data_IF_474510131645
#
_entry.id   IF_474510131645
#
_cell.length_a   1.000
_cell.length_b   1.000
_cell.length_c   1.000
_cell.angle_alpha   90.00
_cell.angle_beta   90.00
_cell.angle_gamma   90.00
#
_symmetry.space_group_name_H-M   'P 1'
#
loop_
_entity.id
_entity.type
_entity.pdbx_description
1 polymer ?
#
# COMPACT_ATOMS: atom_id res chain seq x y z
N UNK A 1 -15.34 -13.86 -15.53
CA UNK A 1 -15.37 -14.78 -14.69
C UNK A 1 -16.42 -14.69 -13.31
N UNK A 2 -15.69 -13.84 -12.47
CA UNK A 2 -16.74 -13.31 -10.89
C UNK A 2 -18.33 -12.58 -11.77
N UNK A 3 -18.30 -12.35 -12.36
CA UNK A 3 -20.18 -11.91 -12.67
C UNK A 3 -20.77 -13.05 -12.68
N UNK A 4 -19.88 -13.68 -13.75
CA UNK A 4 -20.63 -14.79 -13.93
C UNK A 4 -20.64 -15.69 -12.93
N UNK A 5 -20.40 -15.46 -12.15
CA UNK A 5 -20.30 -16.62 -10.60
C UNK A 5 -21.27 -15.21 -9.62
N UNK A 6 -21.98 -14.55 -10.13
CA UNK A 6 -22.79 -13.58 -9.03
C UNK A 6 -22.04 -12.35 -8.01
N UNK A 7 -20.75 -12.49 -8.57
CA UNK A 7 -20.13 -11.97 -7.74
C UNK A 7 -19.71 -10.01 -8.19
N UNK A 8 -20.40 -8.95 -8.08
CA UNK A 8 -19.98 -8.00 -8.07
C UNK A 8 -18.22 -7.38 -8.35
N UNK A 9 -18.04 -6.41 -9.37
CA UNK A 9 -17.10 -6.26 -9.71
C UNK A 9 -16.32 -5.39 -7.84
N UNK A 10 -17.47 -4.32 -7.49
CA UNK A 10 -17.09 -3.61 -6.50
C UNK A 10 -16.63 -4.46 -5.60
N UNK A 11 -16.54 -5.81 -4.94
CA UNK A 11 -16.25 -7.00 -3.97
C UNK A 11 -15.16 -7.29 -4.15
N UNK A 12 -13.84 -6.77 -5.67
CA UNK A 12 -12.67 -7.32 -5.77
C UNK A 12 -12.29 -6.30 -6.07
N UNK A 13 -10.73 -6.52 -5.56
CA UNK A 13 -9.45 -5.60 -5.96
C UNK A 13 -8.74 -6.87 -7.15
N UNK A 14 -8.18 -6.28 -7.92
CA UNK A 14 -7.09 -7.03 -8.93
C UNK A 14 -5.95 -6.63 -8.35
N UNK A 15 -5.18 -7.43 -8.48
CA UNK A 15 -3.75 -7.31 -7.51
C UNK A 15 -2.84 -7.63 -8.73
N UNK A 16 -2.04 -6.30 -8.75
CA UNK A 16 -1.14 -5.55 -9.75
C UNK A 16 0.58 -5.61 -9.11
N UNK A 17 1.34 -5.90 -9.87
CA UNK A 17 2.91 -5.24 -9.27
C UNK A 17 3.16 -4.02 -9.34
N UNK A 18 3.68 -3.34 -8.08
CA UNK A 18 3.79 -1.48 -8.80
C UNK A 18 5.31 -1.27 -9.60
N UNK A 19 5.24 -2.26 -10.63
CA UNK A 19 5.76 -1.33 -11.72
C UNK A 19 5.64 -0.41 -12.87
N UNK A 20 6.05 0.31 -13.31
CA UNK A 20 5.27 1.24 -14.42
C UNK A 20 4.34 0.62 -14.84
N UNK A 21 4.61 -0.08 -15.81
CA UNK A 21 3.80 -0.70 -16.85
C UNK A 21 2.45 -1.04 -15.48
N UNK A 22 2.30 -1.72 -14.87
CA UNK A 22 1.86 -1.95 -13.96
C UNK A 22 0.64 -1.24 -13.00
N UNK A 23 1.69 -0.07 -13.19
CA UNK A 23 0.77 1.35 -12.58
C UNK A 23 -0.31 1.73 -13.79
N UNK A 24 0.33 1.71 -14.78
CA UNK A 24 -0.32 2.32 -16.05
C UNK A 24 -1.64 1.53 -16.24
N UNK A 25 -1.57 0.22 -16.21
CA UNK A 25 -2.92 -1.17 -16.38
C UNK A 25 -3.81 -1.04 -15.40
N UNK A 26 -3.00 0.05 -14.09
CA UNK A 26 -4.00 -0.26 -12.72
C UNK A 26 -5.08 1.38 -13.49
N UNK A 27 -4.30 2.37 -13.58
CA UNK A 27 -4.89 3.23 -14.05
C UNK A 27 -5.92 3.53 -15.21
N UNK A 28 -5.76 2.68 -16.11
CA UNK A 28 -7.06 2.33 -17.33
C UNK A 28 -8.28 1.44 -16.47
N UNK A 29 -7.61 0.57 -15.76
CA UNK A 29 -8.50 -0.64 -15.26
C UNK A 29 -9.83 0.35 -13.98
N UNK A 30 -8.90 1.48 -13.44
CA UNK A 30 -9.93 2.39 -12.52
C UNK A 30 -10.44 3.25 -13.16
N UNK A 31 -10.22 3.98 -13.97
CA UNK A 31 -10.40 5.12 -14.47
C UNK A 31 -11.35 4.73 -15.78
N UNK A 32 -11.36 4.01 -16.50
CA UNK A 32 -11.92 3.86 -17.87
C UNK A 32 -12.91 2.39 -17.87
N UNK A 33 -12.97 1.41 -16.79
CA UNK A 33 -14.03 0.09 -16.24
C UNK A 33 -14.29 0.50 -15.23
N UNK A 34 -13.98 1.16 -13.94
CA UNK A 34 -14.40 1.76 -13.23
C UNK A 34 -13.90 -0.44 -11.97
N UNK A 35 -12.56 -1.08 -12.16
CA UNK A 35 -12.14 -2.02 -11.90
C UNK A 35 -11.14 -1.64 -10.64
N UNK A 36 -11.77 -2.08 -9.30
CA UNK A 36 -10.09 -1.92 -8.38
C UNK A 36 -9.27 -2.51 -8.54
N UNK A 37 -8.56 -2.08 -8.02
CA UNK A 37 -6.82 -2.11 -7.53
C UNK A 37 -6.28 -2.28 -6.86
N UNK A 38 -5.40 -3.13 -6.75
CA UNK A 38 -4.36 -3.24 -5.28
C UNK A 38 -3.29 -3.32 -5.81
N UNK A 39 -2.20 -2.19 -5.73
CA UNK A 39 -0.99 -2.77 -5.66
C UNK A 39 0.50 -2.92 -5.05
N UNK A 40 0.74 -4.09 -5.19
CA UNK A 40 1.00 -4.78 -4.39
C UNK A 40 3.38 -4.61 -4.69
N UNK A 41 3.91 -5.56 -4.15
CA UNK A 41 5.37 -5.23 -3.57
C UNK A 41 5.74 -3.86 -4.06
N UNK A 42 5.47 -2.61 -3.35
CA UNK A 42 5.62 -1.38 -2.73
C UNK A 42 6.53 -0.94 -2.38
N UNK A 43 7.99 -0.48 -2.70
CA UNK A 43 8.95 -0.58 -1.39
C UNK A 43 9.72 1.24 -1.57
N UNK A 44 9.22 1.82 -2.81
CA UNK A 44 9.50 3.39 -2.18
C UNK A 44 8.58 4.16 -2.50
N UNK A 45 8.71 5.46 -1.70
CA UNK A 45 7.84 6.44 -1.50
C UNK A 45 7.41 7.22 -3.10
N UNK A 46 8.00 6.79 -4.19
CA UNK A 46 7.60 7.20 -5.66
C UNK A 46 7.20 6.67 -6.39
N UNK A 47 6.41 5.17 -5.50
CA UNK A 47 5.82 4.08 -6.35
C UNK A 47 4.28 4.71 -6.22
N UNK A 48 4.39 4.99 -4.62
CA UNK A 48 3.41 5.15 -3.83
C UNK A 48 2.72 6.56 -4.52
N UNK A 49 2.97 7.63 -4.55
CA UNK A 49 2.74 8.69 -5.23
C UNK A 49 2.41 8.54 -6.47
N UNK A 50 2.76 7.81 -7.79
CA UNK A 50 2.61 7.10 -8.93
C UNK A 50 1.39 6.44 -8.80
N UNK A 51 1.04 5.63 -7.69
CA UNK A 51 -0.01 4.71 -7.38
C UNK A 51 -1.33 5.89 -7.56
N UNK A 52 -0.67 6.08 -6.27
CA UNK A 52 -1.98 7.63 -5.98
C UNK A 52 -2.41 8.63 -7.16
N UNK A 53 -1.34 9.41 -8.09
CA UNK A 53 -1.90 9.83 -8.71
C UNK A 53 -2.39 9.16 -10.37
N UNK A 54 -2.42 7.93 -10.29
CA UNK A 54 -3.07 6.66 -10.71
C UNK A 54 -4.78 6.47 -10.37
N UNK A 55 -5.33 7.03 -9.46
CA UNK A 55 -6.24 6.99 -8.64
C UNK A 55 -6.68 4.85 -8.41
N UNK A 56 -5.29 4.81 -7.91
CA UNK A 56 -5.48 3.39 -7.69
C UNK A 56 -6.18 3.27 -6.10
N UNK A 57 -7.07 2.30 -5.76
CA UNK A 57 -7.72 2.32 -4.82
C UNK A 57 -6.64 1.74 -3.88
N UNK A 58 -6.08 0.50 -3.48
CA UNK A 58 -5.29 -0.07 -2.62
C UNK A 58 -3.89 0.14 -2.71
N UNK A 59 -3.17 0.45 -1.52
CA UNK A 59 -1.59 -0.45 -2.19
C UNK A 59 -1.47 -0.86 -0.83
N UNK A 60 -0.18 -1.82 -0.86
CA UNK A 60 0.60 -2.67 0.01
C UNK A 60 1.93 -2.60 0.45
N UNK A 61 2.08 -1.49 0.96
CA UNK A 61 3.72 -1.59 1.68
C UNK A 61 4.15 -2.60 2.20
N UNK A 62 5.25 -3.38 1.72
CA UNK A 62 6.14 -4.43 2.22
C UNK A 62 6.80 -4.25 3.47
N UNK A 63 6.51 -3.92 4.30
CA UNK A 63 7.27 -3.73 5.92
C UNK A 63 8.03 -4.41 6.20
N UNK A 64 8.12 -5.85 6.37
CA UNK A 64 9.09 -7.02 7.03
C UNK A 64 10.09 -7.37 5.82
N UNK A 65 9.86 -7.19 4.28
CA UNK A 65 10.36 -7.43 3.23
C UNK A 65 11.76 -6.19 3.19
N UNK A 66 11.48 -4.72 3.61
CA UNK A 66 12.18 -3.57 3.32
C UNK A 66 13.19 -4.22 4.61
N UNK A 67 12.38 -4.54 6.21
CA UNK A 67 13.14 -4.76 6.97
C UNK A 67 14.68 -5.93 6.74
N UNK A 68 13.92 -7.57 6.10
CA UNK A 68 14.56 -8.04 5.61
C UNK A 68 15.87 -7.73 4.15
N UNK A 69 16.00 -6.96 3.76
CA UNK A 69 16.43 -6.10 2.66
C UNK A 69 17.79 -5.19 3.79
N UNK A 70 17.16 -4.46 4.69
CA UNK A 70 18.36 -3.61 5.83
C UNK A 70 19.61 -4.92 6.20
N UNK A 71 18.43 -5.61 7.45
CA UNK A 71 19.15 -6.66 7.73
C UNK A 71 20.51 -7.61 6.78
N UNK A 72 20.18 -7.55 5.83
CA UNK A 72 21.23 -8.42 4.55
C UNK A 72 21.73 -7.70 4.70
N UNK A 73 21.96 -6.18 3.99
CA UNK A 73 22.93 -5.46 3.10
C UNK A 73 23.23 -4.58 4.34
N UNK A 74 22.75 -4.28 5.49
CA UNK A 74 23.60 -3.30 6.31
C UNK A 74 24.29 -3.74 7.57
N UNK A 75 25.32 -3.26 8.63
CA UNK A 75 25.69 -3.60 9.80
C UNK A 75 24.80 -3.74 10.53
N UNK A 76 23.52 -3.38 10.19
CA UNK A 76 22.76 -3.25 11.29
C UNK A 76 21.65 -5.04 11.23
N UNK A 77 21.44 -5.76 12.20
CA UNK A 77 21.04 -6.95 12.54
C UNK A 77 19.47 -6.35 13.33
N UNK A 78 19.41 -5.97 13.84
CA UNK A 78 17.81 -5.27 14.17
C UNK A 78 17.26 -4.08 14.74
N UNK A 79 16.49 -3.50 14.59
CA UNK A 79 15.84 -2.52 14.48
C UNK A 79 15.00 -2.55 15.62
N UNK A 80 14.74 -1.48 16.46
CA UNK A 80 13.46 -1.36 17.22
C UNK A 80 12.10 -0.89 16.45
N UNK A 81 11.04 -1.02 17.10
CA UNK A 81 10.18 -1.07 16.35
C UNK A 81 9.74 0.51 15.57
N UNK A 82 10.02 1.41 16.48
CA UNK A 82 10.14 2.74 15.57
C UNK A 82 11.17 3.01 14.84
N UNK A 83 12.34 2.21 14.75
CA UNK A 83 13.25 2.88 13.92
C UNK A 83 13.45 1.37 12.89
N UNK A 84 12.80 0.65 12.65
CA UNK A 84 12.59 -0.17 11.68
C UNK A 84 12.00 0.24 10.07
N UNK A 85 13.38 0.14 9.28
CA UNK A 85 13.18 0.84 7.95
C UNK A 85 11.63 0.60 7.10
N UNK A 86 10.92 -0.42 7.44
CA UNK A 86 9.92 -0.66 7.06
C UNK A 86 8.93 -0.27 7.69
N UNK A 87 8.39 0.19 8.86
CA UNK A 87 7.76 0.86 9.30
C UNK A 87 7.94 2.70 9.28
N UNK A 88 9.34 3.28 8.82
CA UNK A 88 9.48 4.49 8.54
C UNK A 88 9.00 4.58 7.40
N UNK A 89 9.07 3.28 6.22
CA UNK A 89 8.49 4.04 5.15
C UNK A 89 7.08 3.85 4.65
N UNK A 90 6.82 2.80 5.74
CA UNK A 90 5.01 3.26 5.42
C UNK A 90 4.73 4.04 6.06
N UNK A 91 5.05 4.84 7.26
CA UNK A 91 5.00 6.09 7.67
C UNK A 91 4.72 7.03 6.92
N UNK A 92 6.48 7.08 6.11
CA UNK A 92 6.42 8.30 5.26
C UNK A 92 5.49 8.12 3.75
N UNK A 93 4.98 7.75 3.60
CA UNK A 93 3.77 7.22 2.55
C UNK A 93 2.86 7.85 2.95
N UNK A 94 2.11 7.31 4.47
CA UNK A 94 0.68 7.58 5.26
C UNK A 94 1.01 8.91 5.61
N UNK A 95 1.81 9.62 6.02
CA UNK A 95 2.08 10.96 5.98
C UNK A 95 1.94 12.03 4.49
N UNK A 96 2.57 11.72 3.61
CA UNK A 96 2.48 12.37 2.14
C UNK A 96 0.96 12.14 1.57
N UNK A 97 -0.09 11.09 2.07
CA UNK A 97 -1.15 10.62 1.41
C UNK A 97 -1.83 11.68 1.95
N UNK A 98 -2.18 11.84 2.98
CA UNK A 98 -2.73 12.61 4.28
C UNK A 98 -2.47 14.19 3.87
N UNK A 99 -1.30 14.59 3.48
CA UNK A 99 -0.73 16.15 3.37
C UNK A 99 -1.27 16.63 1.84
N UNK A 100 -1.05 15.56 1.47
CA UNK A 100 -1.48 15.57 -0.48
C UNK A 100 -3.33 15.33 -0.80
N UNK A 101 -3.92 15.12 0.66
CA UNK A 101 -5.02 14.18 0.47
C UNK A 101 -5.60 13.20 -0.48
N UNK A 102 -4.54 12.57 -1.11
CA UNK A 102 -4.57 11.38 -1.81
C UNK A 102 -5.46 10.73 -1.22
N UNK A 103 -6.66 9.84 -1.84
CA UNK A 103 -7.42 8.82 -1.60
C UNK A 103 -7.39 7.43 -1.60
N UNK A 104 -6.49 6.61 -2.37
CA UNK A 104 -5.54 5.63 -2.05
C UNK A 104 -5.78 5.38 -0.76
N UNK A 105 -6.12 4.21 -0.27
CA UNK A 105 -5.92 3.31 0.81
C UNK A 105 -4.53 2.81 0.85
N UNK A 106 -3.60 3.53 2.31
CA UNK A 106 -2.35 2.61 2.69
C UNK A 106 -2.70 1.24 3.30
N UNK A 107 -1.97 0.36 3.29
CA UNK A 107 -2.09 -0.98 3.78
C UNK A 107 -0.66 -1.55 4.50
N UNK A 108 -0.28 -1.77 5.64
CA UNK A 108 0.86 -2.14 5.97
C UNK A 108 1.03 -3.72 5.59
N UNK A 109 1.56 -4.15 4.65
CA UNK A 109 1.57 -5.59 4.97
C UNK A 109 3.23 -6.58 5.48
N UNK A 110 3.10 -7.58 5.41
CA UNK A 110 4.14 -8.27 5.28
C UNK A 110 5.29 -8.30 6.99
N UNK A 111 4.29 -8.02 8.02
CA UNK A 111 5.08 -7.95 9.33
C UNK A 111 6.18 -8.79 9.81
N UNK A 112 7.29 -8.67 10.58
CA UNK A 112 7.77 -9.91 11.33
C UNK A 112 7.74 -10.14 12.55
N UNK A 113 7.29 -8.69 13.34
CA UNK A 113 7.29 -8.67 14.91
C UNK A 113 5.92 -7.99 14.78
N UNK A 114 5.18 -8.39 16.21
CA UNK A 114 3.92 -7.60 16.78
C UNK A 114 4.56 -6.44 16.77
N UNK A 115 3.91 -5.23 15.80
CA UNK A 115 4.22 -3.87 15.83
C UNK A 115 3.33 -3.74 16.69
N UNK A 116 2.95 -3.26 18.32
CA UNK A 116 2.29 -2.83 19.05
C UNK A 116 1.47 -1.20 18.05
N UNK A 117 2.04 -0.83 17.52
CA UNK A 117 1.36 0.79 16.98
C UNK A 117 1.25 0.49 15.03
N UNK A 118 0.81 -0.57 15.24
CA UNK A 118 0.97 -1.50 13.30
C UNK A 118 -0.92 -0.63 13.30
N UNK A 119 -1.21 -0.43 14.61
CA UNK A 119 -3.10 -0.35 14.57
C UNK A 119 -3.12 1.21 13.76
N UNK A 120 -2.37 1.80 13.52
CA UNK A 120 -2.41 3.51 13.01
C UNK A 120 -2.39 2.64 11.05
N UNK A 121 -1.55 1.97 10.53
CA UNK A 121 -2.00 1.83 9.59
C UNK A 121 -2.78 0.70 9.19
N UNK A 122 -3.53 0.30 10.05
CA UNK A 122 -4.86 -0.63 9.58
C UNK A 122 -6.35 0.34 9.25
N UNK A 123 -6.23 0.67 8.48
CA UNK A 123 -7.77 1.30 7.94
C UNK A 123 -7.66 2.29 8.93
N UNK A 124 -7.77 3.97 8.49
CA UNK A 124 -8.40 4.69 9.08
C UNK A 124 -9.63 5.26 7.57
N UNK A 125 -10.57 4.21 7.26
CA UNK A 125 -11.62 4.82 6.74
C UNK A 125 -12.95 5.09 8.17
N UNK A 126 -12.87 5.58 9.30
CA UNK A 126 -14.23 6.26 10.07
C UNK A 126 -14.05 7.47 9.09
N UNK A 127 -15.13 7.76 8.54
CA UNK A 127 -15.85 9.18 8.65
C UNK A 127 -15.96 9.96 9.92
N UNK A 128 -14.82 10.74 10.19
CA UNK A 128 -15.38 11.86 11.09
C UNK A 128 -16.41 12.19 10.80
N UNK A 129 -17.55 12.16 11.27
CA UNK A 129 -19.34 12.79 11.07
C UNK A 129 -19.29 13.45 12.33
N UNK A 130 -19.13 15.27 11.49
CA UNK A 130 -19.89 16.19 12.23
C UNK A 130 -19.87 17.15 10.84
#
# INVERSE_FOLDING_TARGET
MYEKAGIPKERILIKLVSTWEGIQAAKVLEQEHGIHCNLTLLFSLYQAIACAESDVTLIFSFVGRIFDWHVVNTNNKSFETLNDPGVQSVTKIYNYFKKFNYKTVVMGASFRNIVRNASSCKQSNTSDGS
#
